data_IF_254864924046
#
_entry.id   IF_254864924046
#
_cell.length_a   1.000
_cell.length_b   1.000
_cell.length_c   1.000
_cell.angle_alpha   90.00
_cell.angle_beta   90.00
_cell.angle_gamma   90.00
#
_symmetry.space_group_name_H-M   'P 1'
#
loop_
_entity.id
_entity.type
_entity.pdbx_description
1 polymer ?
#
# COMPACT_ATOMS: atom_id res chain seq x y z
N UNK A 1 1.97 -30.59 41.25
CA UNK A 1 1.02 -30.46 40.96
C UNK A 1 1.47 -28.79 40.30
N UNK A 2 1.64 -28.62 38.83
CA UNK A 2 2.19 -27.59 38.42
C UNK A 2 0.78 -26.56 38.19
N UNK A 3 0.46 -26.12 38.92
CA UNK A 3 -0.55 -24.96 38.34
C UNK A 3 0.02 -23.72 36.96
N UNK A 4 -0.23 -24.20 36.42
CA UNK A 4 0.19 -23.25 34.72
C UNK A 4 -1.11 -22.53 35.31
N UNK A 5 -0.21 -21.50 35.70
CA UNK A 5 -1.53 -20.03 35.25
C UNK A 5 -1.35 -19.55 33.73
N UNK A 6 -2.51 -19.13 33.21
CA UNK A 6 -2.64 -19.08 32.26
C UNK A 6 -2.63 -17.55 32.72
N UNK A 7 -2.06 -16.47 32.27
CA UNK A 7 -2.13 -15.20 31.99
C UNK A 7 -3.38 -14.91 31.18
N UNK A 8 -4.27 -14.83 31.36
CA UNK A 8 -5.33 -14.21 30.98
C UNK A 8 -5.13 -12.63 30.68
N UNK A 9 -5.30 -12.44 28.89
CA UNK A 9 -4.75 -11.27 28.58
C UNK A 9 -5.64 -10.31 28.94
N UNK A 10 -5.07 -9.51 30.15
CA UNK A 10 -5.35 -8.47 31.12
C UNK A 10 -5.91 -7.03 30.13
N UNK A 11 -6.49 -7.48 28.93
CA UNK A 11 -6.52 -6.37 28.32
C UNK A 11 -8.32 -5.50 28.54
N UNK A 12 -8.07 -4.34 28.77
CA UNK A 12 -9.10 -3.70 29.44
C UNK A 12 -9.95 -3.19 28.32
N UNK A 13 -11.56 -3.95 27.98
CA UNK A 13 -12.38 -3.51 26.61
C UNK A 13 -12.70 -2.38 26.74
N UNK A 14 -12.95 -1.88 27.99
CA UNK A 14 -13.75 -0.76 27.99
C UNK A 14 -12.80 0.95 27.89
N UNK A 15 -11.36 0.58 28.01
CA UNK A 15 -10.79 1.33 27.75
C UNK A 15 -10.60 1.71 26.07
N UNK A 16 -10.59 2.98 25.84
CA UNK A 16 -10.19 3.69 24.54
C UNK A 16 -9.20 4.22 24.54
N UNK A 17 -8.54 3.98 23.11
CA UNK A 17 -7.24 4.42 22.72
C UNK A 17 -7.27 5.12 21.70
N UNK A 18 -5.68 5.35 21.14
CA UNK A 18 -5.34 6.01 19.91
C UNK A 18 -4.51 5.84 19.05
N UNK A 19 -4.54 5.93 17.65
CA UNK A 19 -3.62 5.66 16.97
C UNK A 19 -2.89 6.99 15.84
N UNK A 20 -1.58 7.34 16.32
CA UNK A 20 -1.12 8.27 15.56
C UNK A 20 -0.02 7.85 14.69
N UNK A 21 -0.24 8.42 13.53
CA UNK A 21 0.63 8.22 12.64
C UNK A 21 1.50 9.34 11.98
N UNK A 22 2.80 9.30 11.72
CA UNK A 22 3.79 10.13 11.77
C UNK A 22 4.57 10.15 10.34
N UNK A 23 4.33 10.96 9.58
CA UNK A 23 4.83 11.06 8.14
C UNK A 23 6.09 11.47 8.34
N UNK A 24 7.39 11.07 7.88
CA UNK A 24 8.20 11.31 8.14
C UNK A 24 9.78 10.82 7.14
N UNK A 25 9.85 12.47 6.06
CA UNK A 25 10.83 11.45 5.50
C UNK A 25 12.53 12.48 5.65
N UNK A 26 13.49 11.38 5.84
CA UNK A 26 14.89 12.04 6.00
C UNK A 26 14.79 12.88 7.28
N UNK A 27 14.33 12.87 8.07
CA UNK A 27 13.86 13.29 9.24
C UNK A 27 12.95 14.46 9.53
N UNK A 28 12.55 15.17 8.25
CA UNK A 28 11.61 15.98 8.20
C UNK A 28 10.24 15.42 8.39
N UNK A 29 9.32 16.38 8.81
CA UNK A 29 7.87 16.51 8.53
C UNK A 29 7.38 16.07 6.77
N UNK A 30 6.04 15.52 6.79
CA UNK A 30 5.51 15.19 5.38
C UNK A 30 4.19 15.70 5.61
N UNK A 31 4.08 17.28 5.75
CA UNK A 31 2.75 17.63 6.01
C UNK A 31 1.78 17.19 4.06
N UNK A 32 0.35 17.62 4.64
CA UNK A 32 -0.47 17.21 3.82
C UNK A 32 -1.04 15.64 3.36
N UNK A 33 -1.97 15.53 2.76
CA UNK A 33 -3.03 14.35 2.16
C UNK A 33 -3.93 14.44 3.30
N UNK A 34 -4.15 12.60 2.90
CA UNK A 34 -5.45 12.58 3.85
C UNK A 34 -5.00 10.98 4.12
N UNK A 35 -5.58 11.04 5.84
CA UNK A 35 -5.59 9.18 5.95
C UNK A 35 -6.83 8.75 6.43
N UNK A 36 -7.40 7.61 6.06
CA UNK A 36 -8.57 7.40 6.61
C UNK A 36 -8.32 6.08 7.52
N UNK A 37 -9.31 5.75 8.75
CA UNK A 37 -9.07 4.90 9.54
C UNK A 37 -10.59 3.96 9.33
N UNK A 38 -10.51 2.86 9.25
CA UNK A 38 -11.67 1.87 9.22
C UNK A 38 -11.29 1.03 10.01
N UNK A 39 -12.20 0.36 10.92
CA UNK A 39 -12.58 -0.48 11.97
C UNK A 39 -12.95 -1.84 11.43
N UNK A 40 -11.88 -2.88 11.39
CA UNK A 40 -12.27 -3.80 10.91
C UNK A 40 -12.39 -4.86 11.58
N UNK A 41 -12.26 -5.17 12.58
CA UNK A 41 -12.70 -5.75 13.59
C UNK A 41 -12.21 -5.83 15.43
N UNK A 42 -13.39 -6.38 16.06
CA UNK A 42 -13.50 -6.53 17.36
C UNK A 42 -12.69 -7.36 18.34
N UNK A 43 -11.59 -6.82 19.12
CA UNK A 43 -10.96 -7.49 19.84
C UNK A 43 -11.74 -8.50 20.95
N UNK A 44 -11.41 -10.03 20.49
CA UNK A 44 -12.10 -11.78 21.44
C UNK A 44 -11.02 -11.70 21.97
N UNK A 45 -11.17 -11.41 23.29
CA UNK A 45 -9.50 -11.99 24.40
C UNK A 45 -9.92 -13.22 25.18
N UNK A 46 -11.11 -14.09 24.60
CA UNK A 46 -11.32 -15.64 25.15
C UNK A 46 -11.72 -16.57 23.85
N UNK A 47 -11.79 -15.92 22.73
CA UNK A 47 -11.72 -16.85 21.38
C UNK A 47 -10.20 -17.47 20.82
N UNK A 48 -10.46 -18.75 20.04
CA UNK A 48 -9.36 -18.68 19.59
C UNK A 48 -8.48 -17.41 18.31
N UNK A 49 -9.52 -17.00 17.74
CA UNK A 49 -8.86 -15.81 17.26
C UNK A 49 -9.17 -14.63 17.78
N UNK A 50 -7.95 -13.81 18.03
CA UNK A 50 -8.31 -12.69 18.63
C UNK A 50 -8.94 -11.57 18.46
N UNK A 51 -9.48 -11.84 16.55
CA UNK A 51 -10.50 -10.76 16.05
C UNK A 51 -11.66 -10.97 15.57
N UNK A 52 -12.82 -10.68 15.88
CA UNK A 52 -13.54 -10.97 15.24
C UNK A 52 -14.48 -9.91 14.01
N UNK A 53 -14.64 -10.04 12.89
CA UNK A 53 -15.04 -8.72 12.24
C UNK A 53 -16.07 -8.29 12.58
N UNK A 54 -15.90 -6.96 12.26
CA UNK A 54 -17.17 -5.89 12.53
C UNK A 54 -18.11 -6.19 11.45
N UNK A 55 -19.38 -6.03 11.32
CA UNK A 55 -20.45 -6.10 10.24
C UNK A 55 -20.44 -5.50 8.55
N UNK A 56 -19.43 -4.67 8.87
CA UNK A 56 -18.85 -4.39 7.34
C UNK A 56 -18.14 -4.75 6.70
N UNK A 57 -17.10 -5.65 7.99
CA UNK A 57 -16.14 -7.06 7.02
C UNK A 57 -16.62 -8.02 7.25
N UNK A 58 -17.51 -8.75 7.32
CA UNK A 58 -17.95 -10.29 7.80
C UNK A 58 -18.10 -10.75 7.02
N UNK A 59 -18.38 -10.53 5.48
CA UNK A 59 -18.39 -11.07 4.42
C UNK A 59 -17.00 -11.04 3.15
N UNK A 60 -15.76 -10.15 4.19
CA UNK A 60 -14.76 -9.78 3.13
C UNK A 60 -13.86 -10.91 2.75
N UNK A 61 -14.19 -12.06 3.19
CA UNK A 61 -13.39 -13.43 2.79
C UNK A 61 -12.13 -13.43 2.83
N UNK A 62 -11.02 -12.28 3.57
CA UNK A 62 -10.11 -12.45 3.83
C UNK A 62 -9.72 -13.27 5.84
N UNK A 63 -8.76 -13.58 5.50
CA UNK A 63 -8.60 -14.27 7.10
C UNK A 63 -7.51 -13.69 7.69
N UNK A 64 -7.58 -13.36 9.10
CA UNK A 64 -7.05 -12.55 10.09
C UNK A 64 -5.94 -13.45 10.76
N UNK A 65 -5.59 -14.91 10.22
CA UNK A 65 -4.45 -15.26 10.69
C UNK A 65 -2.82 -14.80 10.93
N UNK A 66 -2.57 -14.12 10.09
CA UNK A 66 -1.74 -13.21 9.45
C UNK A 66 -2.23 -11.47 9.36
N UNK A 67 -1.20 -10.57 10.30
CA UNK A 67 -1.42 -9.18 10.42
C UNK A 67 -0.56 -8.77 9.27
N UNK A 68 -0.26 -8.82 8.30
CA UNK A 68 0.06 -8.43 7.18
C UNK A 68 0.25 -7.87 6.27
N UNK A 69 0.93 -7.25 5.40
CA UNK A 69 1.31 -6.04 4.42
C UNK A 69 -0.13 -6.93 3.18
N UNK A 70 0.09 -8.56 2.84
CA UNK A 70 -1.08 -8.98 1.45
C UNK A 70 -2.30 -8.91 2.74
N UNK A 71 -2.67 -8.80 3.64
CA UNK A 71 -3.92 -9.08 4.46
C UNK A 71 -4.57 -7.67 4.81
N UNK A 72 -3.46 -6.28 4.34
CA UNK A 72 -3.93 -5.31 4.73
C UNK A 72 -4.27 -4.91 3.23
N UNK A 73 -3.37 -5.19 2.38
CA UNK A 73 -3.66 -4.89 0.59
C UNK A 73 -5.02 -5.79 0.44
N UNK A 74 -5.47 -6.55 1.04
CA UNK A 74 -7.03 -7.58 0.54
C UNK A 74 -8.06 -6.45 1.62
N UNK A 75 -8.21 -6.11 2.65
CA UNK A 75 -8.75 -5.88 3.31
C UNK A 75 -9.11 -4.08 2.21
N UNK A 76 -8.16 -3.89 2.04
CA UNK A 76 -7.80 -2.28 1.48
C UNK A 76 -8.93 -2.38 0.05
N UNK A 77 -8.41 -3.42 -0.98
CA UNK A 77 -9.46 -3.99 -1.89
C UNK A 77 -10.93 -3.98 -1.76
N UNK A 78 -11.40 -4.72 -0.47
CA UNK A 78 -12.67 -4.87 -0.09
C UNK A 78 -12.87 -3.56 0.05
N UNK A 79 -12.54 -2.96 1.09
CA UNK A 79 -12.78 -1.56 1.57
C UNK A 79 -13.16 -0.43 -0.40
N UNK A 80 -12.84 -0.58 -1.45
CA UNK A 80 -12.89 0.43 -2.44
C UNK A 80 -13.87 -1.03 -3.07
N UNK A 81 -14.02 -1.75 -3.21
CA UNK A 81 -14.74 -2.38 -3.89
C UNK A 81 -16.07 -2.01 -3.42
N UNK A 82 -16.08 -2.43 -2.11
CA UNK A 82 -17.66 -1.88 -1.46
C UNK A 82 -17.94 -0.62 -0.75
N UNK A 83 -17.26 -0.02 -1.15
CA UNK A 83 -17.54 1.73 -0.83
C UNK A 83 -17.52 1.89 0.70
N UNK A 84 -17.05 1.41 1.65
CA UNK A 84 -17.11 1.33 2.60
C UNK A 84 -16.45 2.45 3.49
N UNK A 85 -17.50 2.98 3.98
CA UNK A 85 -17.25 4.36 4.75
C UNK A 85 -16.51 4.67 6.17
N UNK A 86 -15.30 5.11 6.01
CA UNK A 86 -14.14 5.44 7.14
C UNK A 86 -13.96 6.78 7.55
N UNK A 87 -13.33 7.36 8.58
CA UNK A 87 -12.70 8.08 9.74
C UNK A 87 -11.41 8.84 8.63
N UNK A 88 -11.98 10.09 7.78
CA UNK A 88 -10.66 10.20 7.53
C UNK A 88 -10.45 11.84 8.00
N UNK A 89 -8.84 11.58 8.28
CA UNK A 89 -8.31 13.07 8.70
C UNK A 89 -7.33 13.75 7.73
N UNK A 90 -7.00 14.67 7.83
CA UNK A 90 -6.29 15.56 7.44
C UNK A 90 -4.47 15.24 8.04
N UNK A 91 -3.67 14.82 7.27
CA UNK A 91 -2.45 15.07 7.54
C UNK A 91 -2.02 16.83 8.25
N UNK A 92 -1.71 16.77 9.43
CA UNK A 92 -1.02 17.67 9.88
C UNK A 92 0.02 18.38 9.14
N UNK A 93 0.11 19.76 9.45
CA UNK A 93 1.34 20.53 8.57
C UNK A 93 3.62 20.05 9.76
N UNK A 94 2.68 19.24 10.62
CA UNK A 94 3.85 18.48 11.84
C UNK A 94 3.72 17.04 11.44
N UNK A 95 3.47 16.73 10.13
CA UNK A 95 3.31 15.40 9.28
C UNK A 95 2.50 14.26 10.12
N UNK A 96 1.33 14.78 11.36
CA UNK A 96 1.13 13.87 12.13
C UNK A 96 -0.41 13.83 11.52
N UNK A 97 -1.08 12.42 12.03
CA UNK A 97 -2.41 12.42 11.82
C UNK A 97 -2.85 11.43 13.38
N UNK A 98 -3.86 12.22 13.85
CA UNK A 98 -4.03 11.41 15.06
C UNK A 98 -5.50 10.90 15.07
N UNK A 99 -5.41 9.78 15.23
CA UNK A 99 -7.28 9.04 15.48
C UNK A 99 -7.57 8.93 17.29
N UNK A 100 -8.25 8.93 17.67
CA UNK A 100 -8.48 9.14 19.70
C UNK A 100 -9.84 8.47 19.42
N UNK A 101 -10.18 8.34 20.74
CA UNK A 101 -11.13 7.37 21.27
C UNK A 101 -11.71 6.36 20.91
N UNK A 102 -10.92 5.71 20.00
CA UNK A 102 -10.69 4.27 19.55
C UNK A 102 -11.36 3.17 20.59
N UNK A 103 -12.15 2.46 19.86
CA UNK A 103 -12.86 1.10 20.91
C UNK A 103 -11.47 0.32 20.27
N UNK A 104 -11.40 -1.05 21.79
CA UNK A 104 -10.37 -1.95 21.52
C UNK A 104 -10.72 -3.05 20.05
N UNK A 105 -9.75 -3.41 18.93
CA UNK A 105 -9.73 -3.82 18.20
C UNK A 105 -9.10 -3.61 17.21
N UNK A 106 -9.36 -4.35 16.06
CA UNK A 106 -8.59 -3.61 14.78
C UNK A 106 -8.57 -2.81 13.59
N UNK A 107 -7.84 -2.56 13.44
CA UNK A 107 -7.76 -0.90 12.23
C UNK A 107 -6.98 -0.95 11.39
N UNK A 108 -7.90 -0.91 9.44
CA UNK A 108 -7.24 -0.36 8.40
C UNK A 108 -6.89 0.93 8.60
N UNK A 109 -5.42 1.13 7.69
CA UNK A 109 -5.15 2.73 7.64
C UNK A 109 -5.10 2.92 5.99
N UNK A 110 -5.53 3.54 5.74
CA UNK A 110 -5.49 3.93 4.38
C UNK A 110 -5.09 5.16 3.74
N UNK A 111 -4.21 5.71 3.12
CA UNK A 111 -4.29 6.68 2.46
C UNK A 111 -4.54 7.26 1.33
N UNK A 112 -5.79 7.60 0.93
CA UNK A 112 -6.55 8.44 -0.29
C UNK A 112 -5.43 9.17 -0.93
N UNK A 113 -5.12 10.00 -0.33
CA UNK A 113 -4.63 11.59 -1.27
C UNK A 113 -2.61 11.34 -0.07
N UNK A 114 -1.72 11.59 -1.07
CA UNK A 114 -0.70 11.51 -0.58
C UNK A 114 -0.42 13.13 -0.68
N UNK A 115 0.70 13.46 -0.06
CA UNK A 115 1.55 14.61 -0.37
C UNK A 115 2.43 14.94 -1.19
N UNK A 116 2.03 16.32 -1.54
CA UNK A 116 2.84 16.98 -3.34
C UNK A 116 3.74 16.11 -3.35
N UNK A 117 4.22 15.83 -4.43
CA UNK A 117 6.02 15.25 -3.90
C UNK A 117 6.57 13.56 -3.40
N UNK A 118 5.50 12.84 -2.82
CA UNK A 118 5.32 11.79 -2.34
C UNK A 118 3.94 10.59 -2.88
N UNK A 119 4.81 9.30 -3.12
CA UNK A 119 3.72 8.55 -3.16
C UNK A 119 2.53 8.09 -2.42
N UNK A 120 1.28 7.68 -2.39
CA UNK A 120 0.39 7.08 -1.11
C UNK A 120 1.23 5.73 -0.52
N UNK A 121 0.87 5.96 0.38
CA UNK A 121 1.64 4.71 1.11
C UNK A 121 0.44 3.37 1.12
N UNK A 122 0.85 2.34 0.99
CA UNK A 122 0.32 1.31 0.89
C UNK A 122 -0.57 0.72 2.46
N UNK A 123 -1.93 0.43 2.59
CA UNK A 123 -2.45 -0.27 3.48
C UNK A 123 -1.42 -0.32 4.67
N UNK A 124 -1.85 -0.16 5.52
CA UNK A 124 -1.35 -1.50 6.96
C UNK A 124 -2.45 -1.45 8.18
N UNK A 125 -2.05 -2.38 8.90
CA UNK A 125 -2.99 -2.72 10.08
C UNK A 125 -2.40 -2.21 10.93
N UNK A 126 -3.63 -1.90 12.28
CA UNK A 126 -2.85 -1.13 13.57
C UNK A 126 -3.69 -2.13 14.66
N UNK A 127 -3.19 -2.52 15.54
CA UNK A 127 -4.64 -2.95 16.91
C UNK A 127 -4.13 -1.86 18.10
N UNK A 128 -5.22 -1.38 18.78
CA UNK A 128 -5.86 -0.90 19.93
C UNK A 128 -6.27 -2.01 20.90
N UNK A 129 -5.87 -2.36 21.85
CA UNK A 129 -4.26 -1.96 22.18
C UNK A 129 -2.96 -3.05 21.49
N UNK A 130 -2.07 -2.16 21.39
CA UNK A 130 -0.70 -3.42 20.68
C UNK A 130 -0.42 -3.78 21.79
N UNK A 131 0.61 -5.28 21.54
CA UNK A 131 1.35 -6.11 22.58
C UNK A 131 2.86 -5.41 22.55
N UNK A 132 3.15 -4.60 23.44
CA UNK A 132 4.96 -4.53 23.55
C UNK A 132 5.38 -5.30 24.44
N UNK A 133 5.59 -6.03 24.30
CA UNK A 133 6.95 -6.62 25.57
C UNK A 133 6.04 -7.37 26.43
N UNK A 134 4.97 -7.98 25.93
CA UNK A 134 3.57 -8.27 27.00
C UNK A 134 3.01 -6.97 27.82
N UNK A 135 3.22 -5.90 27.10
CA UNK A 135 2.44 -4.85 27.96
C UNK A 135 1.72 -4.81 26.58
N UNK A 136 -0.14 -4.16 27.07
CA UNK A 136 -0.96 -3.30 26.41
C UNK A 136 -0.80 -2.19 26.18
N UNK A 137 -0.40 -1.61 24.93
CA UNK A 137 0.00 -0.24 24.92
C UNK A 137 -1.68 0.37 24.02
N UNK A 138 -2.38 0.97 24.76
CA UNK A 138 -3.87 1.92 24.12
C UNK A 138 -3.69 3.02 22.92
N UNK A 139 -2.39 3.55 23.02
CA UNK A 139 -2.13 4.81 22.47
C UNK A 139 -0.95 4.16 21.91
N UNK A 140 -0.94 3.97 20.64
CA UNK A 140 -0.63 3.05 19.76
C UNK A 140 0.18 3.97 18.74
N UNK A 141 1.38 3.74 18.41
CA UNK A 141 2.13 4.56 17.04
C UNK A 141 2.42 4.30 15.82
N UNK A 142 2.89 4.77 14.78
CA UNK A 142 3.97 4.13 13.55
C UNK A 142 4.61 5.24 12.77
N UNK A 143 5.70 5.53 12.14
CA UNK A 143 6.08 5.74 11.19
C UNK A 143 6.11 5.44 9.83
N UNK A 144 5.45 5.41 9.21
CA UNK A 144 5.41 4.69 7.73
C UNK A 144 6.52 4.79 7.10
N UNK A 145 7.42 4.42 6.73
CA UNK A 145 8.24 5.01 5.60
C UNK A 145 7.58 5.69 4.32
N UNK A 146 7.87 7.16 4.17
CA UNK A 146 7.61 7.93 3.42
C UNK A 146 8.37 7.40 1.67
N UNK A 147 7.73 7.63 0.58
CA UNK A 147 8.42 7.12 -0.46
C UNK A 147 8.26 8.53 -1.87
N UNK A 148 9.36 9.11 -2.01
CA UNK A 148 9.47 10.57 -2.86
C UNK A 148 9.04 9.93 -4.35
N UNK A 149 7.88 10.74 -5.00
CA UNK A 149 7.73 10.58 -6.38
C UNK A 149 8.61 11.38 -6.94
N UNK A 150 9.25 10.75 -7.62
CA UNK A 150 11.25 11.30 -8.78
C UNK A 150 10.32 11.64 -10.00
N UNK A 151 9.05 11.67 -10.17
CA UNK A 151 8.51 11.78 -11.60
C UNK A 151 8.76 13.53 -11.97
N UNK A 152 9.12 13.46 -12.71
CA UNK A 152 10.05 15.02 -13.78
C UNK A 152 8.44 16.02 -13.36
N UNK A 153 8.50 16.57 -12.54
CA UNK A 153 7.07 17.66 -12.76
C UNK A 153 7.00 18.36 -14.44
N UNK A 154 5.72 17.70 -14.68
CA UNK A 154 5.92 18.67 -16.09
C UNK A 154 6.05 20.16 -15.72
N UNK A 155 6.94 21.00 -16.47
CA UNK A 155 7.04 22.49 -16.34
C UNK A 155 5.59 22.91 -16.66
N UNK A 156 4.87 23.86 -15.65
CA UNK A 156 3.75 24.59 -16.02
C UNK A 156 3.80 24.95 -17.23
N UNK A 157 2.30 24.64 -17.83
CA UNK A 157 2.03 25.00 -19.41
C UNK A 157 2.01 26.48 -19.06
N UNK A 158 2.72 27.09 -19.98
CA UNK A 158 2.52 28.93 -20.07
C UNK A 158 1.17 28.89 -20.52
N UNK A 159 0.56 29.46 -20.61
CA UNK A 159 -1.05 29.95 -21.20
C UNK A 159 -0.70 30.35 -22.19
N UNK A 160 -0.88 30.63 -23.47
CA UNK A 160 -0.67 31.22 -24.40
C UNK A 160 -1.15 32.38 -24.57
N UNK A 161 -0.21 33.37 -24.16
CA UNK A 161 -0.34 34.61 -24.04
C UNK A 161 -1.20 35.15 -25.61
N UNK A 162 -2.44 35.72 -25.43
CA UNK A 162 -2.94 36.60 -26.38
C UNK A 162 -2.21 37.47 -26.74
N UNK A 163 -1.55 37.50 -27.94
CA UNK A 163 -0.63 38.77 -28.29
C UNK A 163 -1.62 39.20 -29.39
N UNK A 164 -2.54 39.94 -29.37
CA UNK A 164 -2.97 39.99 -30.43
C UNK A 164 -1.94 40.73 -32.27
N UNK A 165 -2.45 40.34 -33.07
CA UNK A 165 -2.06 40.43 -34.36
C UNK A 165 -1.79 41.84 -35.17
N UNK A 166 -0.56 42.52 -34.82
CA UNK A 166 -0.27 43.70 -35.59
C UNK A 166 0.01 43.42 -37.32
N UNK A 167 -0.54 43.78 -37.99
CA UNK A 167 -0.64 43.59 -39.31
C UNK A 167 0.76 44.41 -39.96
N UNK A 168 1.45 43.93 -40.90
CA UNK A 168 2.07 44.61 -41.77
C UNK A 168 2.87 43.44 -42.41
N UNK A 169 2.60 43.78 -43.98
CA UNK A 169 3.12 42.86 -44.65
C UNK A 169 4.07 42.84 -45.36
N UNK A 170 5.24 41.61 -45.52
CA UNK A 170 6.40 41.76 -46.29
C UNK A 170 6.50 40.57 -47.02
N UNK A 171 7.00 40.18 -47.72
CA UNK A 171 7.64 39.88 -49.09
C UNK A 171 7.85 38.00 -48.96
N UNK A 172 8.23 37.79 -50.41
CA UNK A 172 7.63 35.99 -50.37
C UNK A 172 8.90 35.44 -49.92
N UNK A 173 9.14 34.21 -49.09
CA UNK A 173 10.06 33.56 -48.81
C UNK A 173 10.94 32.20 -49.53
N UNK A 174 12.33 32.81 -49.77
CA UNK A 174 13.41 32.20 -50.22
C UNK A 174 13.19 30.25 -49.70
N UNK A 175 13.79 29.59 -50.55
CA UNK A 175 13.56 28.07 -50.58
C UNK A 175 14.23 27.91 -49.36
N UNK A 176 13.74 26.52 -48.25
CA UNK A 176 14.87 26.16 -47.11
C UNK A 176 15.74 25.10 -48.04
N UNK A 177 16.54 24.68 -47.27
CA UNK A 177 17.75 23.75 -47.98
C UNK A 177 17.26 22.35 -46.89
N UNK A 178 17.05 21.47 -47.53
CA UNK A 178 16.12 20.13 -46.94
C UNK A 178 17.42 19.29 -46.67
N UNK A 179 17.39 19.57 -45.26
CA UNK A 179 18.40 18.62 -44.65
C UNK A 179 17.45 17.23 -44.32
N UNK A 180 17.68 15.81 -44.18
CA UNK A 180 17.18 15.02 -43.51
C UNK A 180 16.84 14.31 -41.99
N UNK A 181 15.62 14.36 -41.61
CA UNK A 181 15.31 14.48 -40.10
C UNK A 181 16.39 13.48 -39.74
N UNK A 182 17.29 13.77 -38.72
CA UNK A 182 17.67 12.93 -37.59
C UNK A 182 16.50 12.07 -36.70
N UNK A 183 17.30 11.16 -36.70
CA UNK A 183 16.99 9.84 -36.60
C UNK A 183 16.88 9.98 -34.96
N UNK A 184 15.52 9.95 -34.54
CA UNK A 184 15.23 10.38 -32.97
C UNK A 184 16.06 8.49 -32.31
N UNK A 185 16.78 9.53 -30.78
CA UNK A 185 17.36 8.40 -30.13
C UNK A 185 16.12 7.07 -29.41
N UNK A 186 16.48 6.11 -30.37
CA UNK A 186 16.29 4.94 -29.26
C UNK A 186 16.01 4.54 -28.73
N UNK A 187 15.19 4.92 -27.56
CA UNK A 187 15.07 4.69 -25.89
C UNK A 187 15.07 2.58 -25.80
N UNK A 188 16.45 2.36 -25.71
CA UNK A 188 16.20 0.89 -26.00
C UNK A 188 15.31 0.38 -24.31
N UNK A 189 14.47 -0.42 -24.78
CA UNK A 189 13.45 -1.28 -24.09
C UNK A 189 14.46 -2.37 -24.48
N UNK A 190 15.48 -2.83 -23.76
CA UNK A 190 16.00 -3.95 -23.82
C UNK A 190 15.68 -5.48 -23.74
N UNK A 191 14.67 -6.10 -23.83
CA UNK A 191 13.76 -7.28 -23.64
C UNK A 191 14.06 -8.45 -23.43
N UNK A 192 16.18 -8.17 -22.85
CA UNK A 192 16.57 -9.10 -22.07
C UNK A 192 16.17 -10.58 -21.32
N UNK A 193 15.78 -10.05 -20.75
CA UNK A 193 15.23 -10.89 -19.54
C UNK A 193 13.99 -11.97 -20.27
N UNK A 194 13.13 -11.62 -20.98
CA UNK A 194 12.38 -12.23 -21.54
C UNK A 194 12.67 -13.52 -22.15
N UNK A 195 13.09 -13.56 -23.05
CA UNK A 195 13.89 -15.03 -23.31
C UNK A 195 14.40 -16.10 -22.26
N UNK A 196 15.12 -15.74 -21.62
CA UNK A 196 16.10 -16.42 -20.48
C UNK A 196 14.74 -17.06 -19.74
N UNK A 197 13.59 -15.97 -18.92
CA UNK A 197 12.89 -16.99 -18.30
C UNK A 197 11.60 -17.66 -19.02
N UNK A 198 11.33 -17.37 -19.90
CA UNK A 198 11.50 -18.32 -21.31
C UNK A 198 11.25 -19.78 -21.07
N UNK A 199 13.12 -19.92 -21.11
CA UNK A 199 13.55 -21.34 -21.32
C UNK A 199 13.89 -21.91 -20.07
N UNK A 200 13.62 -20.79 -19.16
CA UNK A 200 13.96 -21.51 -17.87
C UNK A 200 12.52 -22.04 -17.50
N UNK A 201 11.38 -21.65 -17.38
CA UNK A 201 10.01 -21.92 -17.24
C UNK A 201 9.81 -23.08 -18.15
N UNK A 202 10.33 -22.95 -19.10
CA UNK A 202 10.14 -24.84 -20.23
C UNK A 202 11.32 -25.59 -19.18
N UNK A 203 12.10 -25.84 -19.13
CA UNK A 203 13.06 -26.14 -18.43
C UNK A 203 12.58 -27.06 -17.48
N UNK A 204 12.23 -25.76 -16.20
CA UNK A 204 11.61 -26.61 -15.29
C UNK A 204 10.02 -27.48 -15.10
N UNK A 205 9.13 -27.24 -16.47
CA UNK A 205 8.82 -28.12 -16.87
C UNK A 205 8.62 -29.20 -17.55
N UNK A 206 9.47 -29.20 -17.92
CA UNK A 206 10.20 -30.74 -18.71
C UNK A 206 10.63 -31.68 -17.30
N UNK A 207 11.67 -31.06 -16.55
CA UNK A 207 12.02 -32.09 -15.29
C UNK A 207 11.12 -31.85 -14.40
N UNK A 208 10.16 -31.30 -14.48
CA UNK A 208 8.98 -31.97 -13.01
C UNK A 208 7.93 -33.24 -13.95
N UNK A 209 7.36 -32.94 -15.31
CA UNK A 209 7.05 -34.21 -16.00
C UNK A 209 7.86 -35.24 -15.80
N UNK A 210 9.20 -35.61 -16.36
CA UNK A 210 10.33 -36.43 -16.16
C UNK A 210 10.11 -37.15 -14.75
N UNK A 211 10.15 -35.92 -13.78
CA UNK A 211 9.74 -36.89 -11.98
C UNK A 211 8.79 -37.48 -12.00
N UNK A 212 7.74 -36.83 -12.11
CA UNK A 212 6.57 -37.12 -12.06
C UNK A 212 6.21 -38.59 -13.03
N UNK A 213 7.27 -39.08 -13.86
CA UNK A 213 6.98 -40.34 -14.78
C UNK A 213 7.94 -41.09 -14.29
N UNK A 214 9.15 -41.04 -14.13
CA UNK A 214 9.79 -41.79 -12.98
C UNK A 214 9.01 -42.42 -11.42
N UNK A 215 8.50 -41.47 -11.02
CA UNK A 215 7.90 -41.52 -9.53
C UNK A 215 6.57 -42.82 -9.80
N UNK A 216 5.83 -42.40 -10.97
CA UNK A 216 4.92 -43.77 -11.66
C UNK A 216 5.50 -45.29 -11.74
N UNK A 217 6.85 -45.48 -12.03
CA UNK A 217 7.36 -46.97 -12.37
C UNK A 217 7.62 -47.49 -11.51
N UNK A 218 8.07 -46.92 -10.09
CA UNK A 218 8.49 -47.49 -9.06
C UNK A 218 7.26 -47.95 -7.92
N UNK A 219 6.48 -47.50 -8.59
CA UNK A 219 4.80 -47.94 -7.49
C UNK A 219 4.52 -49.43 -8.55
N UNK A 220 4.47 -49.32 -9.41
CA UNK A 220 3.90 -50.64 -10.15
C UNK A 220 4.82 -52.55 -9.48
N UNK A 221 6.00 -52.03 -8.40
CA UNK A 221 6.80 -53.39 -8.69
C UNK A 221 6.92 -53.79 -6.96
N UNK A 222 5.51 -53.44 -6.80
CA UNK A 222 5.34 -54.05 -5.22
C UNK A 222 4.21 -54.89 -5.51
#
# INVERSE_FOLDING_TARGET
>A
MLVIQANAMDVDLDRKGSITASMIYDGEPVPGGTMTLYRVASFQPFDETLFAYVEEFEDCGVTLDALDFDTAVELGTYVYENEIEGLTKEIGTDGVVKFEDLEVGLYLLIQWESAEGFYELSPFLMSVPNNEDGTYVYDTESAPKQTPDERPTEPPTEEPSTEEPSEEPTEPPTEPPTEPPEKLPQTGQTNWPIPILTVCGIFFLVAGLVMVSRGKENHNEI
#
